data_IF_821826748923
#
_entry.id   IF_821826748923
#
_cell.length_a   1.000
_cell.length_b   1.000
_cell.length_c   1.000
_cell.angle_alpha   90.00
_cell.angle_beta   90.00
_cell.angle_gamma   90.00
#
_symmetry.space_group_name_H-M   'P 1'
#
loop_
_entity.id
_entity.type
_entity.pdbx_description
1 polymer ?
#
# COMPACT_ATOMS: atom_id res chain seq x y z
N UNK A 1 45.45 23.82 13.46
CA UNK A 1 44.34 23.86 14.88
C UNK A 1 43.56 22.54 14.98
N UNK A 2 43.56 22.44 16.26
CA UNK A 2 43.13 20.79 16.64
C UNK A 2 41.77 21.11 17.08
N UNK A 3 40.59 20.20 16.16
CA UNK A 3 39.21 20.22 16.51
C UNK A 3 39.12 19.69 18.02
N UNK A 4 38.00 20.67 18.99
CA UNK A 4 38.73 20.15 21.01
C UNK A 4 37.69 18.44 20.81
N UNK A 5 38.32 17.44 21.12
CA UNK A 5 37.84 16.58 22.07
C UNK A 5 36.72 16.79 23.05
N UNK A 6 35.51 16.92 22.85
CA UNK A 6 34.10 17.07 23.50
C UNK A 6 33.55 15.89 23.75
N UNK A 7 34.08 14.95 24.96
CA UNK A 7 33.61 14.22 25.43
C UNK A 7 31.96 14.45 25.72
N UNK A 8 30.93 14.02 24.72
CA UNK A 8 29.92 14.44 24.88
C UNK A 8 29.60 13.29 26.00
N UNK A 9 29.33 13.65 27.32
CA UNK A 9 28.22 12.83 28.02
C UNK A 9 27.22 12.03 27.90
N UNK A 10 27.63 11.28 27.14
CA UNK A 10 26.46 9.79 26.52
C UNK A 10 25.09 9.50 27.61
N UNK A 11 25.45 9.77 29.13
CA UNK A 11 24.12 9.33 29.75
C UNK A 11 23.12 10.35 30.33
N UNK A 12 23.20 11.56 29.10
CA UNK A 12 22.21 12.53 29.88
C UNK A 12 21.34 13.36 28.57
N UNK A 13 21.32 12.48 27.13
CA UNK A 13 20.69 12.34 26.09
C UNK A 13 19.30 11.69 26.13
N UNK A 14 18.63 12.12 26.63
CA UNK A 14 16.93 11.00 25.94
C UNK A 14 16.95 9.38 26.83
N UNK A 15 17.03 9.71 27.81
CA UNK A 15 16.63 7.75 28.81
C UNK A 15 14.99 7.46 28.54
N UNK A 16 14.60 6.97 27.37
CA UNK A 16 13.55 6.09 27.34
C UNK A 16 13.69 5.03 28.12
N UNK A 17 13.22 4.47 28.62
CA UNK A 17 13.98 3.41 29.71
C UNK A 17 13.16 2.44 28.21
N UNK A 18 14.03 1.00 28.62
CA UNK A 18 13.61 -0.39 27.76
C UNK A 18 12.28 -0.27 27.79
N UNK A 19 11.35 -0.09 29.32
CA UNK A 19 10.22 -0.62 29.54
C UNK A 19 9.02 0.42 29.09
N UNK A 20 9.58 2.06 28.43
CA UNK A 20 8.67 2.74 28.31
C UNK A 20 8.46 2.04 26.40
N UNK A 21 9.54 1.41 25.86
CA UNK A 21 9.56 1.30 24.43
C UNK A 21 8.94 -0.04 24.46
N UNK A 22 8.65 -0.60 25.50
CA UNK A 22 7.86 -2.45 25.39
C UNK A 22 6.92 -1.96 25.53
N UNK A 23 6.37 -1.15 26.83
CA UNK A 23 5.02 -0.33 26.79
C UNK A 23 4.57 0.05 25.61
N UNK A 24 5.19 0.93 24.73
CA UNK A 24 4.43 1.82 23.50
C UNK A 24 4.70 0.73 22.84
N UNK A 25 5.47 -0.54 22.55
CA UNK A 25 5.51 -1.75 21.46
C UNK A 25 3.43 -2.23 22.06
N UNK A 26 3.75 -2.64 23.14
CA UNK A 26 2.88 -3.29 23.67
C UNK A 26 1.30 -2.37 23.92
N UNK A 27 1.66 -1.43 24.05
CA UNK A 27 0.53 -0.46 23.55
C UNK A 27 -0.09 -0.46 22.30
N UNK A 28 1.13 0.07 21.68
CA UNK A 28 0.83 -0.37 19.92
C UNK A 28 0.07 -1.37 19.44
N UNK A 29 0.71 -2.65 19.67
CA UNK A 29 -0.46 -4.33 19.46
C UNK A 29 -1.48 -4.17 20.02
N UNK A 30 -2.00 -3.68 21.46
CA UNK A 30 -3.16 -3.26 22.70
C UNK A 30 -4.23 -2.08 21.84
N UNK A 31 -2.85 -0.93 21.38
CA UNK A 31 -4.28 -0.06 20.49
C UNK A 31 -4.67 -0.42 19.04
N UNK A 32 -4.10 -1.40 18.16
CA UNK A 32 -3.89 -1.99 16.79
C UNK A 32 -4.92 -3.14 17.41
N UNK A 33 -5.23 -4.27 18.21
CA UNK A 33 -5.92 -4.77 18.91
C UNK A 33 -7.14 -4.37 19.32
N UNK A 34 -6.87 -3.51 20.17
CA UNK A 34 -8.03 -2.55 20.50
C UNK A 34 -8.54 -1.62 19.41
N UNK A 35 -7.86 -1.21 18.46
CA UNK A 35 -8.98 -0.18 17.22
C UNK A 35 -9.72 -1.43 16.36
N UNK A 36 -8.80 -2.17 16.22
CA UNK A 36 -9.44 -3.33 15.44
C UNK A 36 -10.86 -4.21 16.56
N UNK A 37 -10.50 -4.39 18.29
CA UNK A 37 -11.73 -4.52 18.83
C UNK A 37 -12.82 -3.45 19.10
N UNK A 38 -12.63 -2.00 18.98
CA UNK A 38 -13.20 -0.85 19.11
C UNK A 38 -13.79 -0.71 17.82
N UNK A 39 -12.89 -0.72 16.59
CA UNK A 39 -13.87 -0.87 15.43
C UNK A 39 -14.62 -2.44 15.04
N UNK A 40 -14.87 -3.43 15.73
CA UNK A 40 -15.75 -4.82 15.80
C UNK A 40 -16.64 -4.46 16.73
N UNK A 41 -16.63 -3.37 18.01
CA UNK A 41 -17.15 -3.38 19.18
C UNK A 41 -17.77 -2.41 19.52
N UNK A 42 -17.48 -1.46 18.97
CA UNK A 42 -18.34 0.00 19.04
C UNK A 42 -18.43 0.31 17.70
N UNK A 43 -18.66 0.07 16.60
CA UNK A 43 -19.52 0.04 15.18
C UNK A 43 -20.32 -0.58 15.59
N UNK A 44 -21.53 -0.50 16.80
CA UNK A 44 -22.92 -0.67 17.00
C UNK A 44 -23.55 0.18 16.01
N UNK A 45 -23.58 0.33 14.88
CA UNK A 45 -24.37 1.56 13.87
C UNK A 45 -25.98 0.26 13.98
N UNK A 46 -26.87 1.17 14.03
CA UNK A 46 -28.44 0.88 14.96
C UNK A 46 -28.47 -0.39 14.05
N UNK A 47 -29.10 -1.85 14.62
CA UNK A 47 -30.25 -2.75 13.83
C UNK A 47 -31.19 -2.07 12.89
N UNK A 48 -31.59 -2.14 11.61
CA UNK A 48 -32.49 -2.23 11.00
C UNK A 48 -33.53 -1.17 10.77
N UNK A 49 -33.53 -0.50 9.74
CA UNK A 49 -34.13 0.40 9.67
C UNK A 49 -34.00 0.71 7.87
N UNK A 50 -34.91 0.90 7.18
CA UNK A 50 -34.83 0.92 5.93
C UNK A 50 -34.25 2.07 5.29
N UNK A 51 -33.08 2.14 4.87
CA UNK A 51 -31.93 3.09 4.96
C UNK A 51 -30.97 2.61 4.21
N UNK A 52 -30.64 1.78 3.19
CA UNK A 52 -29.84 1.45 2.14
C UNK A 52 -28.82 3.12 1.83
N UNK A 53 -27.80 3.00 2.86
CA UNK A 53 -27.03 4.39 2.21
C UNK A 53 -26.80 4.24 0.72
N UNK A 54 -27.18 5.21 0.27
CA UNK A 54 -27.27 5.44 -1.47
C UNK A 54 -25.23 5.31 -1.89
N UNK A 55 -25.02 4.54 -2.96
CA UNK A 55 -23.64 4.33 -3.48
C UNK A 55 -23.67 5.81 -4.06
N UNK A 56 -22.31 6.51 -3.50
CA UNK A 56 -21.98 7.45 -4.47
C UNK A 56 -22.58 9.27 -3.24
N UNK A 57 -22.99 8.52 -2.43
CA UNK A 57 -23.07 9.60 -1.48
C UNK A 57 -21.71 10.20 -0.62
N UNK A 58 -21.53 11.41 -0.17
CA UNK A 58 -21.09 12.13 0.54
C UNK A 58 -20.50 11.18 1.74
N UNK A 59 -20.96 10.67 1.85
CA UNK A 59 -20.79 9.52 3.46
C UNK A 59 -19.95 8.27 2.93
N UNK A 60 -20.59 7.71 1.61
CA UNK A 60 -19.93 6.93 1.07
C UNK A 60 -18.48 6.94 0.90
N UNK A 61 -18.18 7.84 0.08
CA UNK A 61 -16.97 8.62 -0.11
C UNK A 61 -15.94 8.65 1.43
N UNK A 62 -16.76 9.51 1.95
CA UNK A 62 -15.91 9.34 3.72
C UNK A 62 -15.41 7.85 4.27
N UNK A 63 -16.62 6.76 4.37
CA UNK A 63 -16.02 5.53 4.62
C UNK A 63 -14.93 4.80 3.66
N UNK A 64 -14.92 5.35 2.24
CA UNK A 64 -14.01 4.39 1.51
C UNK A 64 -12.85 5.05 1.80
N UNK A 65 -12.67 6.08 1.93
CA UNK A 65 -11.41 6.93 2.74
C UNK A 65 -10.69 6.31 4.12
N UNK A 66 -11.81 6.35 4.89
CA UNK A 66 -11.79 5.99 6.13
C UNK A 66 -11.02 3.81 6.27
N UNK A 67 -11.80 3.71 5.38
CA UNK A 67 -11.42 1.89 5.23
C UNK A 67 -10.42 1.61 4.41
N UNK A 68 -9.80 3.03 3.71
CA UNK A 68 -8.67 2.99 3.12
C UNK A 68 -7.24 3.22 3.85
N UNK A 69 -7.46 3.98 4.82
CA UNK A 69 -6.58 4.60 5.77
C UNK A 69 -6.22 2.99 6.58
N UNK A 70 -7.19 2.15 7.17
CA UNK A 70 -7.08 1.29 7.89
C UNK A 70 -6.36 0.03 6.87
N UNK A 71 -6.25 0.57 5.67
CA UNK A 71 -6.11 -0.80 4.67
C UNK A 71 -4.40 -0.24 4.63
N UNK A 72 -3.78 0.71 5.08
CA UNK A 72 -2.65 1.17 5.49
C UNK A 72 -1.56 0.44 6.41
N UNK A 73 -2.15 -0.27 7.08
CA UNK A 73 -1.43 -0.75 8.56
C UNK A 73 -0.99 -2.19 8.29
N UNK A 74 -1.15 -2.85 7.08
CA UNK A 74 -0.12 -4.01 6.55
C UNK A 74 0.64 -3.91 6.58
N UNK A 75 1.24 -2.41 5.74
CA UNK A 75 2.96 -1.80 5.07
C UNK A 75 3.40 -1.85 6.95
N UNK A 76 2.68 -1.25 7.55
CA UNK A 76 3.64 -1.05 9.17
C UNK A 76 4.10 -2.32 9.29
N UNK A 77 3.24 -3.34 9.70
CA UNK A 77 3.20 -4.61 9.82
C UNK A 77 4.55 -5.43 9.29
N UNK A 78 4.93 -4.69 7.39
CA UNK A 78 6.02 -5.51 7.24
C UNK A 78 7.50 -4.53 7.21
N UNK A 79 7.10 -3.47 7.75
CA UNK A 79 8.11 -2.56 8.36
C UNK A 79 10.03 -3.49 8.33
N UNK A 80 9.89 -4.19 9.44
CA UNK A 80 10.94 -5.14 9.34
C UNK A 80 11.94 -5.20 7.94
N UNK A 81 10.64 -6.25 6.85
CA UNK A 81 10.98 -6.41 5.61
C UNK A 81 11.52 -5.05 4.62
N UNK A 82 11.22 -4.27 4.85
CA UNK A 82 11.06 -3.15 4.02
C UNK A 82 12.25 -2.07 4.61
N UNK A 83 12.57 -1.98 5.93
CA UNK A 83 14.01 -1.88 6.32
C UNK A 83 14.81 -2.75 5.79
N UNK A 84 14.96 -3.96 6.24
CA UNK A 84 15.51 -4.87 5.78
C UNK A 84 16.56 -4.66 4.33
N UNK A 85 15.23 -4.12 3.00
CA UNK A 85 15.53 -4.42 1.58
C UNK A 85 16.21 -2.95 1.77
N UNK A 86 15.53 -1.65 2.39
CA UNK A 86 16.19 -0.49 1.99
C UNK A 86 17.88 -0.49 2.21
N UNK A 87 18.10 -1.37 3.43
CA UNK A 87 19.55 -1.26 3.85
C UNK A 87 20.82 -1.92 2.86
N UNK A 88 19.83 -3.35 2.05
CA UNK A 88 20.38 -4.10 0.74
C UNK A 88 20.82 -3.30 -0.13
N UNK A 89 19.85 -2.23 -0.51
CA UNK A 89 19.88 -1.22 -1.60
C UNK A 89 20.74 -0.54 -1.62
N UNK A 90 21.19 -0.36 -0.44
CA UNK A 90 22.44 0.85 0.10
C UNK A 90 23.84 -0.14 -0.03
N UNK A 91 23.69 -1.36 -0.14
CA UNK A 91 24.96 -2.32 -0.28
C UNK A 91 25.92 -2.82 1.47
N UNK A 92 24.99 -2.29 2.23
CA UNK A 92 25.35 -2.98 3.75
C UNK A 92 25.23 -4.42 3.67
N UNK A 93 24.66 -4.95 3.21
CA UNK A 93 24.97 -6.64 2.56
C UNK A 93 24.17 -7.01 1.93
N UNK A 94 24.34 -8.36 1.49
CA UNK A 94 24.05 -9.06 0.05
C UNK A 94 22.52 -9.68 -0.07
N UNK A 95 22.27 -10.19 1.19
CA UNK A 95 20.93 -11.16 1.15
C UNK A 95 20.28 -10.88 2.44
N UNK A 96 18.79 -10.92 2.48
CA UNK A 96 17.46 -10.50 3.57
C UNK A 96 18.03 -11.53 4.82
N UNK A 97 18.48 -12.36 4.59
CA UNK A 97 18.72 -13.22 5.66
C UNK A 97 19.91 -13.12 6.51
N UNK A 98 20.85 -12.55 5.71
CA UNK A 98 22.29 -11.63 6.44
C UNK A 98 22.09 -10.67 6.90
N UNK A 99 20.63 -9.59 6.32
CA UNK A 99 20.49 -8.28 6.61
C UNK A 99 19.45 -8.76 8.30
N UNK A 100 18.81 -9.49 8.52
CA UNK A 100 17.88 -10.15 9.63
C UNK A 100 18.99 -10.37 10.23
N UNK A 101 19.98 -11.10 10.38
CA UNK A 101 21.13 -11.79 10.96
C UNK A 101 21.97 -10.60 11.65
N UNK A 102 22.14 -9.82 11.04
CA UNK A 102 22.94 -8.48 11.06
C UNK A 102 22.52 -7.35 11.72
N UNK A 103 21.13 -7.16 11.69
CA UNK A 103 20.94 -6.61 12.82
C UNK A 103 20.27 -6.73 13.79
N UNK A 104 20.20 -8.45 13.99
CA UNK A 104 19.70 -9.02 14.98
C UNK A 104 21.40 -9.05 16.14
N UNK A 105 21.92 -9.29 15.47
CA UNK A 105 23.57 -9.39 15.79
C UNK A 105 23.72 -8.21 16.87
N UNK A 106 23.83 -7.16 15.83
CA UNK A 106 23.78 -5.47 16.08
C UNK A 106 22.96 -5.03 17.62
N UNK A 107 21.77 -5.72 17.51
CA UNK A 107 20.63 -5.15 18.99
C UNK A 107 20.98 -6.24 20.05
N UNK A 108 22.30 -6.84 19.81
CA UNK A 108 23.33 -7.44 21.32
C UNK A 108 22.16 -9.25 21.28
N UNK A 109 21.66 -9.43 20.17
CA UNK A 109 21.56 -10.64 20.69
C UNK A 109 20.29 -11.09 21.26
N UNK A 110 18.99 -10.46 21.46
CA UNK A 110 18.01 -10.40 22.39
C UNK A 110 16.75 -9.92 21.64
N UNK A 111 16.20 -11.36 21.27
CA UNK A 111 15.00 -10.98 20.43
C UNK A 111 14.07 -10.06 20.73
N UNK A 112 13.99 -9.51 21.88
CA UNK A 112 12.72 -8.32 22.36
C UNK A 112 14.09 -7.36 22.22
N UNK A 113 15.45 -7.15 22.40
CA UNK A 113 15.66 -6.16 21.94
C UNK A 113 16.14 -5.54 20.84
N UNK A 114 15.86 -6.68 19.76
CA UNK A 114 15.99 -6.33 17.87
C UNK A 114 14.74 -5.54 17.82
N UNK A 115 13.66 -5.98 18.31
CA UNK A 115 12.18 -5.40 17.68
C UNK A 115 12.15 -3.96 17.55
N UNK A 116 12.80 -3.27 17.96
CA UNK A 116 12.72 -1.59 17.92
C UNK A 116 13.58 -1.30 16.69
N UNK A 117 14.89 -2.29 16.82
CA UNK A 117 15.88 -2.21 15.14
C UNK A 117 14.91 -2.16 13.89
N UNK A 118 14.59 -2.89 14.27
CA UNK A 118 13.34 -3.69 13.36
C UNK A 118 12.13 -2.70 12.58
N UNK A 119 11.88 -2.13 13.39
CA UNK A 119 11.00 -1.37 13.08
C UNK A 119 11.21 0.39 13.05
N UNK A 120 12.32 0.36 12.81
CA UNK A 120 12.96 1.72 12.11
C UNK A 120 12.17 2.58 11.13
N UNK A 121 11.66 3.42 11.42
CA UNK A 121 11.23 4.30 10.41
C UNK A 121 9.26 3.85 10.34
N UNK A 122 9.03 3.50 11.18
CA UNK A 122 7.47 2.55 11.04
C UNK A 122 6.58 4.01 10.89
N UNK A 123 6.80 5.10 12.11
CA UNK A 123 5.79 6.27 12.23
C UNK A 123 5.33 6.80 10.95
N UNK A 124 6.64 7.45 9.57
CA UNK A 124 6.35 7.65 8.36
C UNK A 124 5.67 6.41 7.38
N UNK A 125 6.49 5.40 7.32
CA UNK A 125 5.49 4.52 7.16
C UNK A 125 3.69 4.44 7.34
N UNK A 126 3.50 3.92 8.31
CA UNK A 126 2.25 4.15 8.94
C UNK A 126 1.54 5.58 8.57
N UNK A 127 1.93 6.48 8.75
CA UNK A 127 1.17 8.09 8.23
C UNK A 127 1.17 7.91 6.77
N UNK A 128 2.28 7.77 5.91
CA UNK A 128 2.31 7.89 4.20
C UNK A 128 1.86 6.81 3.69
N UNK A 129 1.15 5.41 4.12
CA UNK A 129 0.57 4.03 3.50
C UNK A 129 -0.50 4.37 4.11
N UNK A 130 -1.13 4.83 5.42
CA UNK A 130 -2.61 5.17 5.93
C UNK A 130 -3.57 6.46 4.82
N UNK A 131 -2.15 7.45 4.68
CA UNK A 131 -2.83 8.48 3.51
C UNK A 131 -2.98 8.05 2.04
N UNK A 132 -1.75 7.36 1.50
CA UNK A 132 -2.01 6.65 0.47
C UNK A 132 -3.29 5.70 0.23
N UNK A 133 -3.90 4.75 1.00
CA UNK A 133 -4.77 4.00 1.53
C UNK A 133 -6.04 4.89 1.01
N UNK A 134 -6.01 5.92 2.11
CA UNK A 134 -7.29 6.66 2.06
C UNK A 134 -7.61 7.16 0.82
N UNK A 135 -6.61 8.16 0.46
CA UNK A 135 -6.94 8.99 -0.90
C UNK A 135 -6.89 8.05 -1.90
N UNK A 136 -5.85 6.97 -2.24
CA UNK A 136 -6.40 5.71 -3.51
C UNK A 136 -7.98 5.40 -2.85
N UNK A 137 -8.39 4.70 -2.03
CA UNK A 137 -9.90 4.52 -2.20
C UNK A 137 -10.74 5.49 -2.35
N UNK A 138 -10.55 6.20 -1.65
CA UNK A 138 -11.30 7.37 -1.74
C UNK A 138 -11.63 8.16 -3.52
N UNK A 139 -10.31 8.36 -4.17
CA UNK A 139 -10.31 8.67 -5.84
C UNK A 139 -10.88 7.53 -6.34
N UNK A 140 -10.68 6.21 -5.99
CA UNK A 140 -11.07 5.20 -6.62
C UNK A 140 -12.28 4.99 -6.89
N UNK A 141 -12.92 5.30 -6.07
CA UNK A 141 -14.34 5.04 -5.74
C UNK A 141 -15.25 6.33 -6.64
N UNK A 142 -14.84 8.04 -6.37
CA UNK A 142 -14.98 9.05 -7.55
C UNK A 142 -14.84 9.07 -8.61
N UNK A 143 -13.59 8.59 -9.13
CA UNK A 143 -13.21 8.49 -10.24
C UNK A 143 -14.58 7.52 -10.97
N UNK A 144 -14.10 6.60 -10.40
CA UNK A 144 -15.16 5.32 -11.07
C UNK A 144 -16.64 5.93 -11.20
N UNK A 145 -17.05 6.35 -10.23
CA UNK A 145 -19.22 7.16 -10.38
C UNK A 145 -18.36 8.07 -11.54
N UNK A 146 -17.64 8.32 -11.29
CA UNK A 146 -17.84 10.09 -12.84
C UNK A 146 -18.02 9.12 -14.22
N UNK A 147 -16.55 8.33 -14.02
CA UNK A 147 -15.97 7.65 -15.74
C UNK A 147 -17.48 6.30 -15.95
N UNK A 148 -18.02 5.91 -14.73
CA UNK A 148 -18.94 4.90 -15.29
C UNK A 148 -20.36 5.52 -15.46
N UNK A 149 -20.77 6.88 -15.23
CA UNK A 149 -21.74 7.82 -15.76
C UNK A 149 -21.65 7.56 -17.14
N UNK A 150 -20.45 7.83 -17.63
CA UNK A 150 -19.69 8.60 -18.95
C UNK A 150 -19.83 7.18 -20.03
N UNK A 151 -19.42 5.73 -19.18
CA UNK A 151 -19.47 5.17 -20.00
C UNK A 151 -21.12 4.46 -20.73
N UNK A 152 -21.62 4.24 -18.98
CA UNK A 152 -23.41 3.77 -19.08
C UNK A 152 -24.05 4.96 -20.36
N UNK A 153 -23.53 6.54 -20.13
CA UNK A 153 -24.63 7.09 -21.14
C UNK A 153 -24.03 6.92 -22.73
N UNK A 154 -23.38 6.14 -22.93
CA UNK A 154 -22.92 5.76 -24.13
C UNK A 154 -22.99 4.44 -24.34
N UNK A 155 -23.63 3.87 -23.32
CA UNK A 155 -23.99 2.48 -23.75
C UNK A 155 -25.39 1.98 -23.95
N UNK A 156 -26.56 2.98 -23.85
CA UNK A 156 -28.01 2.77 -24.60
C UNK A 156 -27.88 1.89 -25.58
N UNK A 157 -27.17 1.59 -26.51
CA UNK A 157 -27.39 1.47 -27.62
C UNK A 157 -26.87 -0.44 -27.53
N UNK A 158 -28.18 -0.96 -27.23
CA UNK A 158 -28.36 -2.42 -26.93
C UNK A 158 -27.52 -3.25 -28.53
N UNK A 159 -26.90 -2.48 -28.89
CA UNK A 159 -26.47 -3.58 -30.85
C UNK A 159 -25.37 -3.81 -30.55
N UNK A 160 -24.09 -3.00 -29.48
CA UNK A 160 -22.92 -3.40 -29.05
C UNK A 160 -22.75 -4.72 -28.80
N UNK A 161 -21.18 -5.09 -29.14
CA UNK A 161 -21.08 -6.59 -28.87
C UNK A 161 -20.33 -6.29 -27.34
N UNK A 162 -20.90 -7.85 -26.12
CA UNK A 162 -20.12 -8.11 -25.13
C UNK A 162 -19.08 -7.21 -24.85
N UNK A 163 -17.63 -8.05 -25.64
CA UNK A 163 -16.58 -7.68 -25.80
C UNK A 163 -16.15 -5.98 -25.89
N UNK A 164 -17.33 -4.95 -26.37
CA UNK A 164 -17.00 -3.48 -26.02
C UNK A 164 -17.37 -3.07 -24.78
N UNK A 165 -18.21 -3.70 -23.87
CA UNK A 165 -18.34 -3.50 -22.61
C UNK A 165 -17.41 -3.65 -21.42
N UNK A 166 -17.08 -4.78 -22.08
CA UNK A 166 -15.81 -5.77 -21.03
C UNK A 166 -14.87 -4.48 -20.94
N UNK A 167 -14.28 -3.93 -22.40
CA UNK A 167 -12.97 -3.27 -22.71
C UNK A 167 -13.33 -1.86 -22.13
N UNK A 168 -14.95 -0.97 -22.03
CA UNK A 168 -15.51 0.00 -21.19
C UNK A 168 -15.18 0.18 -20.07
N UNK A 169 -15.50 -1.09 -19.18
CA UNK A 169 -15.46 -1.37 -17.76
C UNK A 169 -14.17 -1.37 -17.20
N UNK A 170 -12.76 -2.18 -18.12
CA UNK A 170 -11.57 -2.52 -17.94
C UNK A 170 -10.69 -1.28 -18.12
N UNK A 171 -10.91 -0.29 -19.06
CA UNK A 171 -10.52 1.27 -19.16
C UNK A 171 -11.21 1.89 -18.44
N UNK A 172 -12.50 1.81 -17.73
CA UNK A 172 -12.64 2.37 -16.68
C UNK A 172 -12.08 2.26 -15.01
N UNK A 173 -11.92 1.15 -15.16
CA UNK A 173 -10.98 0.59 -13.81
C UNK A 173 -9.58 1.33 -13.71
N UNK A 174 -9.16 1.22 -15.34
CA UNK A 174 -7.42 1.28 -15.73
C UNK A 174 -7.48 3.20 -15.30
N UNK A 175 -8.15 3.52 -15.88
CA UNK A 175 -8.38 5.11 -15.77
C UNK A 175 -8.66 5.57 -14.11
N UNK A 176 -9.91 4.98 -13.18
CA UNK A 176 -10.06 5.69 -12.20
C UNK A 176 -8.70 4.94 -11.21
N UNK A 177 -8.30 3.80 -11.32
CA UNK A 177 -7.28 3.45 -10.32
C UNK A 177 -6.00 4.04 -10.83
N UNK A 178 -5.68 4.52 -12.03
CA UNK A 178 -4.37 5.32 -12.38
C UNK A 178 -4.51 6.56 -11.77
N UNK A 179 -5.52 7.59 -11.74
CA UNK A 179 -5.88 8.56 -11.31
C UNK A 179 -5.79 9.06 -9.83
N UNK A 180 -6.26 7.67 -9.31
CA UNK A 180 -6.09 7.50 -8.05
C UNK A 180 -5.42 7.37 -7.61
N UNK A 181 -4.19 6.52 -7.73
CA UNK A 181 -3.20 6.21 -7.24
C UNK A 181 -2.12 7.86 -7.90
N UNK A 182 -2.13 8.20 -8.38
CA UNK A 182 -1.06 9.41 -8.96
C UNK A 182 -1.55 10.55 -7.68
N UNK A 183 -2.48 10.57 -7.30
CA UNK A 183 -3.23 11.98 -6.57
C UNK A 183 -2.95 11.33 -5.25
N UNK A 184 -2.81 10.18 -4.95
CA UNK A 184 -2.39 9.47 -3.66
C UNK A 184 -1.25 9.44 -3.27
N UNK A 185 -0.48 9.05 -4.37
CA UNK A 185 1.69 8.95 -3.98
C UNK A 185 1.55 10.49 -4.12
N UNK A 186 1.07 11.83 -4.38
CA UNK A 186 1.63 13.03 -3.76
C UNK A 186 1.52 13.36 -2.10
N UNK A 187 0.53 12.14 -1.70
CA UNK A 187 0.19 12.49 -0.33
C UNK A 187 1.61 11.42 0.39
N UNK A 188 1.62 10.34 -0.33
CA UNK A 188 2.61 9.54 -0.03
C UNK A 188 4.43 10.22 -0.06
N UNK A 189 4.71 10.61 -1.19
CA UNK A 189 5.86 11.17 -1.61
C UNK A 189 6.66 11.93 -0.05
N UNK A 190 6.26 12.67 0.61
CA UNK A 190 7.32 13.66 1.43
C UNK A 190 7.15 12.30 2.78
N UNK A 191 6.50 11.54 3.10
CA UNK A 191 6.56 10.59 4.44
C UNK A 191 7.56 9.42 3.59
N UNK A 192 7.20 8.92 2.22
CA UNK A 192 8.49 8.01 1.40
C UNK A 192 9.87 8.21 1.89
N UNK A 193 10.22 9.60 1.04
CA UNK A 193 11.20 10.41 1.12
C UNK A 193 11.98 10.29 2.68
N UNK A 194 11.24 10.46 3.69
CA UNK A 194 11.85 10.51 5.21
C UNK A 194 11.56 9.39 6.09
N UNK A 195 10.87 8.54 5.47
CA UNK A 195 11.21 6.93 5.94
C UNK A 195 12.29 6.06 4.80
N UNK A 196 12.33 6.57 3.83
CA UNK A 196 14.02 6.26 3.12
C UNK A 196 15.10 6.53 3.86
N UNK A 197 15.67 7.92 3.88
CA UNK A 197 16.32 8.72 4.51
C UNK A 197 16.89 7.94 6.24
N UNK A 198 15.04 7.71 6.92
CA UNK A 198 15.50 6.84 8.24
C UNK A 198 16.20 5.68 8.50
N UNK A 199 15.99 5.02 7.45
CA UNK A 199 16.05 3.41 6.86
C UNK A 199 17.22 3.40 6.56
N UNK A 200 17.83 4.42 6.20
CA UNK A 200 19.17 4.50 4.97
C UNK A 200 20.45 5.01 5.69
N UNK A 201 20.01 5.98 6.69
CA UNK A 201 21.14 6.18 7.91
C UNK A 201 21.89 5.50 8.22
N UNK A 202 22.83 5.06 8.68
CA UNK A 202 23.45 4.22 9.37
C UNK A 202 23.57 4.79 11.07
N UNK A 203 23.30 6.04 10.89
CA UNK A 203 23.08 6.72 12.78
C UNK A 203 21.72 6.04 13.38
N UNK A 204 21.75 5.53 14.51
CA UNK A 204 21.11 4.87 15.01
C UNK A 204 19.72 5.69 15.88
N UNK A 205 20.05 6.35 15.95
CA UNK A 205 18.27 7.57 16.35
C UNK A 205 17.89 8.46 15.41
N UNK A 206 18.22 8.09 14.16
CA UNK A 206 17.85 9.58 13.23
C UNK A 206 15.70 9.14 13.54
N UNK A 207 15.26 10.01 13.89
CA UNK A 207 13.93 10.56 14.41
C UNK A 207 12.93 11.29 13.51
N UNK A 208 11.94 11.29 13.23
CA UNK A 208 11.50 11.97 12.44
C UNK A 208 11.38 13.41 12.38
N UNK A 209 11.59 13.54 13.62
CA UNK A 209 11.79 15.29 14.56
C UNK A 209 13.11 15.79 13.95
N UNK A 210 14.05 14.67 13.47
CA UNK A 210 15.75 15.54 13.51
C UNK A 210 15.66 15.13 11.52
N UNK A 211 14.92 14.32 10.80
CA UNK A 211 15.12 13.80 9.87
C UNK A 211 13.98 15.25 8.93
N UNK A 212 13.37 15.52 9.26
CA UNK A 212 12.39 16.50 8.75
C UNK A 212 13.07 18.19 8.50
N UNK A 213 13.32 18.79 9.88
CA UNK A 213 14.02 19.84 9.54
C UNK A 213 15.54 19.45 8.94
N UNK A 214 15.66 18.20 9.08
CA UNK A 214 16.68 18.63 8.14
C UNK A 214 16.76 19.00 6.70
N UNK A 215 15.93 17.31 6.11
CA UNK A 215 15.46 18.10 4.21
C UNK A 215 15.13 19.27 4.24
N UNK A 216 14.22 19.43 5.46
CA UNK A 216 13.44 21.31 5.07
C UNK A 216 14.79 22.26 5.05
N UNK A 217 15.85 22.15 5.41
CA UNK A 217 17.39 22.87 5.80
C UNK A 217 17.77 23.14 4.26
N UNK A 218 17.85 21.79 4.10
CA UNK A 218 19.18 21.19 3.22
C UNK A 218 18.29 21.51 1.42
N UNK A 219 16.77 21.07 1.22
CA UNK A 219 16.20 20.90 0.24
C UNK A 219 14.84 21.88 0.06
N UNK A 220 14.49 22.18 0.90
CA UNK A 220 13.39 22.98 0.92
C UNK A 220 12.15 21.94 0.99
N UNK A 221 10.91 21.96 0.31
CA UNK A 221 9.71 21.55 -0.56
C UNK A 221 10.34 20.41 -1.32
N UNK A 222 11.74 20.76 -2.21
CA UNK A 222 11.88 19.79 -3.16
C UNK A 222 12.28 18.31 -2.80
N UNK A 223 13.40 18.52 -1.68
CA UNK A 223 13.71 17.67 -1.14
C UNK A 223 13.10 15.92 -1.07
N UNK A 224 11.28 16.74 -0.44
CA UNK A 224 10.17 15.84 -0.21
C UNK A 224 9.70 15.35 -1.54
N UNK A 225 10.05 15.39 -2.64
CA UNK A 225 9.31 15.09 -3.98
C UNK A 225 10.23 14.76 -5.01
N UNK A 226 11.54 15.07 -4.60
CA UNK A 226 12.70 14.41 -5.41
C UNK A 226 12.60 13.18 -6.15
N UNK A 227 11.62 12.11 -5.29
CA UNK A 227 11.60 10.84 -5.76
C UNK A 227 10.24 10.14 -6.36
N UNK A 228 9.40 11.39 -6.34
CA UNK A 228 7.66 11.04 -6.75
C UNK A 228 7.80 10.57 -8.13
N UNK A 229 8.89 11.13 -9.10
CA UNK A 229 8.51 10.35 -10.64
C UNK A 229 9.23 8.70 -10.67
N UNK A 230 9.72 8.57 -10.28
CA UNK A 230 10.24 6.82 -9.38
C UNK A 230 9.29 6.54 -8.59
N UNK A 231 8.59 7.06 -7.76
CA UNK A 231 7.35 6.42 -7.26
C UNK A 231 6.05 5.92 -8.11
N UNK A 232 5.66 6.92 -8.90
CA UNK A 232 4.87 7.18 -9.96
C UNK A 232 4.87 5.67 -11.19
N UNK A 233 6.11 5.69 -11.22
CA UNK A 233 6.50 4.91 -12.36
C UNK A 233 6.53 3.22 -11.65
N UNK A 234 6.73 3.04 -10.45
CA UNK A 234 6.56 1.72 -9.72
C UNK A 234 5.05 1.35 -9.03
N UNK A 235 4.65 2.98 -8.00
CA UNK A 235 3.27 2.38 -7.53
C UNK A 235 1.58 2.17 -8.51
N UNK A 236 2.02 3.43 -9.54
CA UNK A 236 1.01 3.72 -10.49
C UNK A 236 0.49 2.31 -11.87
N UNK A 237 1.56 1.78 -11.83
CA UNK A 237 1.25 0.01 -12.74
C UNK A 237 1.12 -0.90 -11.48
N UNK A 238 1.57 -0.89 -10.56
CA UNK A 238 1.23 -1.92 -9.66
C UNK A 238 0.03 -1.75 -9.30
N UNK A 239 -0.67 -0.53 -9.07
CA UNK A 239 -2.04 -0.43 -8.53
C UNK A 239 -2.78 -0.57 -9.67
N UNK A 240 -2.93 -0.08 -10.48
CA UNK A 240 -3.55 -0.32 -11.84
C UNK A 240 -4.03 -2.00 -12.16
N UNK A 241 -2.69 -2.97 -12.45
CA UNK A 241 -3.12 -4.59 -12.30
C UNK A 241 -3.22 -4.87 -11.47
N UNK A 242 -3.20 -4.29 -10.08
CA UNK A 242 -3.78 -4.90 -8.72
C UNK A 242 -5.42 -5.04 -8.84
N UNK A 243 -5.69 -3.58 -9.01
CA UNK A 243 -7.07 -3.37 -8.94
C UNK A 243 -8.03 -4.01 -10.10
N UNK A 244 -7.48 -4.09 -11.36
CA UNK A 244 -8.22 -4.87 -12.46
C UNK A 244 -8.29 -6.54 -12.07
N UNK A 245 -7.31 -6.93 -11.26
CA UNK A 245 -6.74 -8.63 -10.99
C UNK A 245 -7.64 -8.58 -10.06
N UNK A 246 -7.87 -7.90 -9.01
CA UNK A 246 -9.13 -8.10 -8.13
C UNK A 246 -10.32 -7.83 -8.72
N UNK A 247 -10.98 -7.12 -9.22
CA UNK A 247 -12.08 -7.12 -9.66
C UNK A 247 -12.42 -8.41 -10.25
N UNK A 248 -11.42 -8.72 -11.27
CA UNK A 248 -12.20 -9.97 -11.97
C UNK A 248 -11.93 -11.09 -11.40
N UNK A 249 -10.79 -11.13 -10.61
CA UNK A 249 -10.48 -12.88 -9.54
C UNK A 249 -12.14 -12.49 -8.83
N UNK A 250 -12.41 -11.40 -7.92
CA UNK A 250 -13.43 -10.74 -7.31
C UNK A 250 -14.71 -11.45 -7.62
N UNK A 251 -15.40 -11.04 -9.29
CA UNK A 251 -16.37 -11.31 -9.60
C UNK A 251 -16.59 -13.17 -10.08
N UNK A 252 -15.44 -13.88 -10.36
CA UNK A 252 -15.05 -15.45 -10.58
C UNK A 252 -14.94 -15.65 -9.19
N UNK A 253 -14.81 -15.76 -8.01
CA UNK A 253 -15.05 -16.03 -7.25
C UNK A 253 -16.47 -15.82 -6.52
N UNK A 254 -16.93 -14.97 -6.45
CA UNK A 254 -18.25 -14.73 -6.66
C UNK A 254 -19.11 -15.62 -6.78
N UNK A 255 -19.06 -16.04 -8.49
CA UNK A 255 -20.09 -17.04 -9.77
C UNK A 255 -19.27 -18.47 -8.94
N UNK A 256 -18.47 -18.72 -8.07
CA UNK A 256 -17.82 -20.16 -7.54
C UNK A 256 -18.60 -20.43 -6.56
N UNK A 257 -18.57 -19.42 -5.53
CA UNK A 257 -18.83 -19.35 -3.85
C UNK A 257 -19.85 -19.24 -3.42
N UNK A 258 -20.64 -18.37 -4.04
CA UNK A 258 -21.65 -17.35 -3.71
C UNK A 258 -23.06 -17.58 -5.34
N UNK A 259 -23.89 -17.62 -4.56
CA UNK A 259 -25.52 -16.86 -5.28
C UNK A 259 -25.59 -15.44 -5.77
N UNK A 260 -25.22 -15.15 -7.00
CA UNK A 260 -25.44 -13.86 -7.37
C UNK A 260 -27.11 -13.70 -6.58
N UNK A 261 -27.50 -12.71 -6.11
CA UNK A 261 -26.53 -10.93 -5.69
C UNK A 261 -26.11 -11.54 -4.46
N UNK A 262 -24.75 -10.26 -4.45
CA UNK A 262 -24.38 -10.33 -3.56
C UNK A 262 -24.68 -10.23 -2.25
N UNK A 263 -25.66 -9.14 -2.10
CA UNK A 263 -26.37 -9.01 -0.66
C UNK A 263 -27.05 -10.36 -0.43
N UNK A 264 -27.25 -11.42 -0.81
CA UNK A 264 -27.77 -12.71 0.06
C UNK A 264 -26.49 -13.91 0.19
N UNK A 265 -24.90 -13.38 0.27
CA UNK A 265 -23.90 -14.14 0.51
C UNK A 265 -23.72 -13.04 2.15
N UNK A 266 -24.01 -14.56 2.86
CA UNK A 266 -23.30 -14.03 4.31
C UNK A 266 -21.78 -13.41 4.39
N UNK A 267 -21.89 -12.14 5.33
CA UNK A 267 -20.64 -11.43 5.63
C UNK A 267 -19.20 -12.05 6.11
N UNK A 268 -19.16 -13.52 6.06
CA UNK A 268 -18.25 -14.44 6.70
C UNK A 268 -17.80 -14.51 4.82
N UNK A 269 -18.43 -15.00 3.97
CA UNK A 269 -18.02 -15.70 3.05
C UNK A 269 -17.49 -14.47 1.99
N UNK A 270 -18.53 -12.90 1.97
CA UNK A 270 -17.37 -11.87 1.58
C UNK A 270 -16.41 -11.63 1.88
N UNK A 271 -16.51 -11.08 3.29
CA UNK A 271 -14.99 -11.03 3.70
C UNK A 271 -13.74 -12.19 2.95
N UNK A 272 -14.20 -13.26 2.85
CA UNK A 272 -13.28 -14.50 2.41
C UNK A 272 -12.78 -14.23 1.23
N UNK A 273 -13.69 -14.18 0.25
CA UNK A 273 -14.00 -13.81 -0.96
C UNK A 273 -12.39 -12.96 -1.11
N UNK A 274 -13.13 -11.96 -0.37
CA UNK A 274 -11.69 -10.47 -1.00
C UNK A 274 -10.58 -10.73 -0.28
N UNK A 275 -10.41 -11.77 0.82
CA UNK A 275 -8.93 -12.09 0.94
C UNK A 275 -8.50 -13.19 0.23
N UNK A 276 -9.21 -13.80 -0.92
CA UNK A 276 -8.87 -14.76 -1.74
C UNK A 276 -8.36 -13.98 -2.81
N UNK A 277 -9.44 -13.17 -3.19
CA UNK A 277 -9.43 -12.05 -4.73
C UNK A 277 -7.88 -11.40 -4.63
N UNK A 278 -8.20 -10.87 -3.34
CA UNK A 278 -6.94 -10.21 -2.33
C UNK A 278 -5.38 -11.00 -2.80
N UNK A 279 -4.85 -12.09 -2.20
CA UNK A 279 -3.65 -12.75 -2.12
C UNK A 279 -4.01 -13.39 -3.97
N UNK A 280 -4.75 -13.41 -4.31
CA UNK A 280 -4.70 -14.31 -5.65
C UNK A 280 -4.09 -13.01 -6.86
N UNK A 281 -4.67 -11.64 -6.45
CA UNK A 281 -4.63 -10.51 -7.26
C UNK A 281 -3.23 -10.14 -7.06
N UNK A 282 -2.31 -10.72 -5.82
CA UNK A 282 -1.20 -9.92 -5.22
C UNK A 282 -0.01 -11.50 -6.00
N UNK A 283 -0.21 -12.49 -6.38
CA UNK A 283 0.49 -12.82 -6.49
C UNK A 283 0.51 -12.61 -8.16
N UNK A 284 -0.66 -12.23 -9.10
CA UNK A 284 -0.53 -12.16 -10.28
C UNK A 284 0.52 -11.07 -10.50
N UNK A 285 -0.25 -9.59 -10.03
CA UNK A 285 0.83 -8.73 -9.62
C UNK A 285 1.89 -8.54 -9.42
N UNK A 286 2.88 -9.51 -8.59
CA UNK A 286 3.82 -9.67 -8.45
C UNK A 286 4.36 -10.71 -9.82
N UNK A 287 3.93 -11.72 -10.80
CA UNK A 287 4.36 -12.00 -11.52
C UNK A 287 4.72 -11.20 -12.57
N UNK A 288 3.66 -10.14 -12.99
CA UNK A 288 3.72 -8.91 -13.99
C UNK A 288 4.83 -8.10 -13.59
N UNK A 289 5.05 -7.91 -12.21
CA UNK A 289 5.51 -6.74 -12.35
C UNK A 289 7.49 -7.30 -11.86
N UNK A 290 7.51 -8.66 -11.40
CA UNK A 290 8.70 -9.24 -10.85
C UNK A 290 10.10 -8.62 -12.25
N UNK A 291 9.91 -8.76 -13.56
CA UNK A 291 10.56 -8.89 -14.33
C UNK A 291 10.98 -7.41 -14.31
N UNK A 292 9.96 -6.29 -14.47
CA UNK A 292 10.60 -4.50 -14.05
C UNK A 292 11.25 -4.37 -13.28
N UNK A 293 11.11 -5.11 -12.16
CA UNK A 293 11.56 -4.34 -10.78
C UNK A 293 12.74 -5.24 -10.68
N UNK A 294 13.24 -6.43 -10.80
CA UNK A 294 14.77 -6.85 -11.04
C UNK A 294 15.50 -6.13 -12.01
N UNK A 295 14.67 -5.38 -13.07
CA UNK A 295 15.71 -5.01 -13.70
C UNK A 295 16.18 -3.15 -13.38
N UNK A 296 14.87 -2.27 -12.52
CA UNK A 296 15.59 -1.54 -12.00
C UNK A 296 16.35 -1.44 -10.88
N UNK A 297 16.07 -2.65 -9.97
CA UNK A 297 17.08 -2.44 -8.91
C UNK A 297 18.13 -3.14 -9.06
N UNK A 298 18.68 -3.29 -10.35
CA UNK A 298 19.90 -4.11 -10.99
C UNK A 298 20.77 -2.65 -11.02
N UNK A 299 19.47 -1.90 -11.98
CA UNK A 299 20.37 -0.67 -12.87
C UNK A 299 20.38 0.31 -11.66
N UNK A 300 19.88 0.59 -10.29
CA UNK A 300 20.19 1.33 -9.56
C UNK A 300 21.72 0.92 -8.63
N UNK A 301 21.70 -0.50 -8.56
CA UNK A 301 22.88 -1.29 -8.06
C UNK A 301 24.06 -0.33 -8.68
N UNK A 302 23.73 -0.44 -9.83
CA UNK A 302 25.16 0.07 -11.57
C UNK A 302 25.37 1.03 -11.28
N UNK A 303 24.44 1.99 -11.31
CA UNK A 303 24.64 3.39 -11.15
C UNK A 303 25.15 3.84 -10.05
N UNK A 304 25.42 3.74 -9.50
CA UNK A 304 26.14 3.83 -8.07
C UNK A 304 28.07 3.52 -8.22
N UNK A 305 28.24 3.03 -9.31
CA UNK A 305 29.86 2.27 -9.63
C UNK A 305 30.26 2.40 -11.01
N UNK A 306 29.23 3.15 -12.22
CA UNK A 306 29.34 3.95 -13.15
C UNK A 306 28.57 5.37 -13.98
N UNK A 307 29.37 6.04 -13.82
CA UNK A 307 29.44 7.16 -14.81
C UNK A 307 28.85 6.52 -16.12
N UNK A 308 28.07 6.48 -16.97
CA UNK A 308 27.60 7.01 -18.21
C UNK A 308 26.68 5.78 -18.91
N UNK A 309 25.79 6.49 -19.64
CA UNK A 309 25.31 6.06 -20.49
C UNK A 309 24.01 4.74 -21.05
N UNK A 310 22.94 5.26 -21.76
CA UNK A 310 21.78 4.39 -21.77
C UNK A 310 22.13 2.85 -22.87
N UNK A 311 24.08 3.04 -23.40
CA UNK A 311 24.29 1.17 -23.83
C UNK A 311 24.33 0.55 -22.36
N UNK A 312 23.81 0.63 -21.27
CA UNK A 312 23.68 -0.17 -19.89
C UNK A 312 22.43 -1.15 -19.86
N UNK A 313 21.33 -0.82 -20.09
CA UNK A 313 20.05 -1.36 -20.30
C UNK A 313 20.44 -2.86 -20.87
N UNK A 314 20.76 -2.70 -22.28
CA UNK A 314 20.81 -3.79 -23.54
C UNK A 314 22.11 -5.04 -22.67
N UNK A 315 22.91 -4.42 -22.00
CA UNK A 315 24.34 -5.26 -21.33
C UNK A 315 23.41 -5.69 -20.27
N UNK A 316 23.03 -5.15 -19.59
CA UNK A 316 22.60 -5.65 -18.04
C UNK A 316 21.21 -6.73 -18.21
N UNK A 317 20.49 -6.64 -18.98
CA UNK A 317 19.58 -7.67 -19.80
C UNK A 317 20.44 -9.13 -20.30
N UNK A 318 21.46 -8.91 -20.99
CA UNK A 318 22.34 -9.60 -21.74
C UNK A 318 22.93 -10.63 -20.40
N UNK A 319 23.47 -9.50 -19.38
CA UNK A 319 24.29 -9.99 -18.02
C UNK A 319 23.70 -10.97 -17.33
N UNK A 320 21.92 -10.39 -16.53
CA UNK A 320 21.21 -10.87 -15.80
C UNK A 320 20.94 -12.28 -16.18
N UNK A 321 20.46 -12.16 -17.83
CA UNK A 321 20.09 -13.33 -18.41
C UNK A 321 17.99 -13.54 -18.08
N UNK A 322 17.35 -14.33 -18.56
CA UNK A 322 15.98 -14.82 -18.36
C UNK A 322 15.51 -15.85 -16.87
N UNK A 323 16.65 -16.30 -16.92
CA UNK A 323 16.98 -17.15 -15.63
C UNK A 323 16.84 -16.07 -14.20
N UNK A 324 18.35 -14.95 -14.63
CA UNK A 324 18.24 -13.95 -13.03
C UNK A 324 17.31 -13.31 -12.89
N UNK A 325 16.14 -12.99 -14.59
CA UNK A 325 15.07 -12.00 -13.90
C UNK A 325 13.98 -12.62 -13.32
N UNK A 326 13.95 -14.10 -13.15
CA UNK A 326 13.01 -14.40 -12.06
C UNK A 326 13.55 -15.00 -10.82
N UNK A 327 14.85 -14.50 -10.05
CA UNK A 327 15.68 -15.17 -9.13
C UNK A 327 14.83 -13.91 -8.33
N UNK A 328 14.70 -14.90 -7.42
CA UNK A 328 14.13 -14.04 -5.97
C UNK A 328 12.22 -14.00 -6.35
N UNK A 329 11.76 -14.82 -7.48
CA UNK A 329 9.94 -14.82 -7.23
C UNK A 329 9.43 -15.13 -6.32
N UNK A 330 9.85 -16.09 -5.55
CA UNK A 330 9.00 -16.68 -4.88
C UNK A 330 8.83 -16.13 -3.48
N UNK A 331 9.79 -15.54 -2.49
CA UNK A 331 9.40 -14.42 -1.57
C UNK A 331 9.16 -13.09 -1.83
N UNK A 332 8.63 -13.21 -2.98
CA UNK A 332 8.38 -11.56 -3.37
C UNK A 332 6.73 -11.81 -3.39
N UNK A 333 6.26 -13.26 -3.94
CA UNK A 333 5.05 -13.42 -4.12
C UNK A 333 4.20 -13.52 -3.15
N UNK A 334 5.14 -14.35 -2.16
CA UNK A 334 4.76 -14.81 -0.68
C UNK A 334 3.91 -13.24 -0.08
N UNK A 335 4.90 -12.26 0.02
CA UNK A 335 4.71 -10.85 0.61
C UNK A 335 3.81 -10.15 -0.41
N UNK A 336 4.08 -10.36 -1.42
CA UNK A 336 2.93 -9.53 -2.32
C UNK A 336 1.28 -10.10 -2.02
N UNK A 337 1.21 -11.17 -2.19
CA UNK A 337 -0.33 -12.03 -1.80
C UNK A 337 -0.49 -11.90 -0.27
N UNK A 338 0.43 -11.47 0.47
CA UNK A 338 -0.21 -11.49 1.91
C UNK A 338 -0.14 -10.46 2.42
N UNK A 339 0.43 -9.19 1.95
CA UNK A 339 0.13 -7.65 1.52
C UNK A 339 -0.96 -7.49 1.23
N UNK A 340 -1.53 -7.71 -0.05
CA UNK A 340 -2.36 -7.22 -0.71
C UNK A 340 -3.87 -8.22 -0.36
N UNK A 341 -3.58 -9.29 0.33
CA UNK A 341 -4.62 -10.11 1.08
C UNK A 341 -4.93 -9.23 2.24
N UNK A 342 -4.18 -8.92 2.70
CA UNK A 342 -4.49 -7.83 4.47
C UNK A 342 -5.52 -6.70 3.93
N UNK A 343 -4.92 -5.63 3.03
CA UNK A 343 -5.50 -4.78 2.51
C UNK A 343 -6.68 -4.69 2.00
N UNK A 344 -6.79 -5.63 1.40
CA UNK A 344 -8.30 -5.97 0.82
C UNK A 344 -9.10 -6.19 2.39
N UNK A 345 -8.87 -7.39 2.78
CA UNK A 345 -9.13 -7.95 4.14
C UNK A 345 -9.55 -6.41 5.05
N UNK A 346 -8.59 -5.75 5.07
CA UNK A 346 -9.35 -4.57 5.86
C UNK A 346 -10.17 -3.70 5.33
N UNK A 347 -9.93 -3.25 4.34
CA UNK A 347 -10.81 -2.43 3.58
C UNK A 347 -12.13 -2.72 3.51
N UNK A 348 -12.16 -3.85 2.70
CA UNK A 348 -13.67 -4.76 2.23
C UNK A 348 -14.49 -5.22 3.73
N UNK A 349 -13.63 -5.50 4.75
CA UNK A 349 -14.12 -5.89 6.01
C UNK A 349 -14.49 -4.55 6.70
N UNK A 350 -13.76 -3.54 6.79
CA UNK A 350 -14.49 -2.29 6.98
C UNK A 350 -15.89 -1.49 6.34
N UNK A 351 -16.02 -1.93 5.23
CA UNK A 351 -17.03 -1.66 4.20
C UNK A 351 -17.78 -2.89 4.76
N UNK A 352 -18.05 -3.98 4.62
CA UNK A 352 -18.91 -4.74 5.25
C UNK A 352 -19.72 -4.56 6.59
N UNK A 353 -18.81 -3.93 7.77
CA UNK A 353 -19.03 -3.19 8.96
C UNK A 353 -20.07 -2.01 8.72
N UNK A 354 -19.57 -1.51 8.05
CA UNK A 354 -20.49 -0.40 7.63
C UNK A 354 -21.72 -0.33 7.10
N UNK A 355 -22.00 -1.47 6.38
CA UNK A 355 -23.32 -2.45 5.71
C UNK A 355 -23.28 -1.94 4.52
N UNK A 356 -22.12 -1.77 3.28
CA UNK A 356 -21.87 -1.52 2.30
C UNK A 356 -20.72 -3.18 1.43
N UNK A 357 -21.43 -3.38 0.67
CA UNK A 357 -21.18 -4.78 -0.56
C UNK A 357 -19.11 -3.89 -1.37
N UNK A 358 -18.59 -5.40 -0.13
CA UNK A 358 -17.35 -5.87 -0.80
C UNK A 358 -17.38 -5.26 -2.21
N UNK A 359 -15.98 -5.25 -2.66
CA UNK A 359 -15.60 -4.42 -3.94
C UNK A 359 -15.34 -5.76 -4.53
N UNK A 360 -15.16 -5.59 -5.88
CA UNK A 360 -15.31 -6.57 -6.64
C UNK A 360 -16.94 -7.65 -7.49
N UNK A 361 -17.83 -6.82 -6.26
CA UNK A 361 -19.49 -7.54 -6.48
C UNK A 361 -19.76 -6.76 -7.28
N UNK A 362 -20.32 -7.32 -8.47
CA UNK A 362 -20.90 -6.94 -9.59
C UNK A 362 -22.41 -6.13 -8.60
N UNK A 363 -21.94 -4.50 -9.01
CA UNK A 363 -23.10 -3.62 -8.74
C UNK A 363 -25.01 -4.10 -9.44
N UNK A 364 -25.31 -4.78 -8.73
CA UNK A 364 -26.83 -4.67 -8.78
C UNK A 364 -27.13 -3.23 -8.12
N UNK A 365 -26.59 -2.40 -8.99
CA UNK A 365 -27.65 -1.00 -8.50
C UNK A 365 -28.80 -1.80 -8.03
N UNK A 366 -29.26 -0.95 -6.74
CA UNK A 366 -30.56 -0.97 -6.37
C UNK A 366 -31.20 -0.13 -7.33
N UNK A 367 -32.53 -0.74 -8.09
CA UNK A 367 -33.10 0.52 -9.02
C UNK A 367 -33.09 1.37 -8.16
N UNK A 368 -32.59 2.38 -7.82
CA UNK A 368 -33.11 3.93 -8.02
C UNK A 368 -32.54 4.85 -8.43
N UNK A 369 -32.72 5.44 -9.88
CA UNK A 369 -32.15 6.51 -10.38
C UNK A 369 -30.67 7.48 -9.64
N UNK A 370 -29.99 7.49 -10.66
CA UNK A 370 -29.00 8.41 -10.81
C UNK A 370 -29.32 9.84 -10.41
N UNK A 371 -29.21 10.50 -9.69
CA UNK A 371 -29.58 12.07 -9.42
C UNK A 371 -28.79 12.56 -10.71
N UNK A 372 -29.52 13.08 -11.76
CA UNK A 372 -29.04 13.91 -12.85
C UNK A 372 -28.40 15.10 -12.20
N UNK A 373 -26.98 15.40 -12.28
CA UNK A 373 -26.15 16.78 -12.49
C UNK A 373 -27.31 17.94 -13.00
N UNK A 374 -28.32 18.17 -12.16
CA UNK A 374 -28.80 19.77 -12.64
C UNK A 374 -27.63 20.44 -12.69
N UNK A 375 -27.09 21.03 -13.65
CA UNK A 375 -26.22 22.62 -13.63
C UNK A 375 -26.83 23.51 -12.90
N UNK A 376 -26.14 24.01 -12.05
CA UNK A 376 -26.70 25.63 -11.16
C UNK A 376 -25.42 26.57 -11.61
#
# INVERSE_FOLDING_TARGET
MGVPNGSVDRSRLFGWSVVARKLVFVMMCAVFLGIIYFVFWNIYLPDGGDGQMVVGSAMYFFCCFVGGVVSGLPHTLLTPMDLVKCRMQVGEYDSLTEGFRFIYKDAGGSFIGSIPFFYRGWVPTFIGYSLQGGFKFFFYEVFKYFLQGNCMLRGEDKSEPKMSNDLCRLLTYMGASFLAEAIADIALSPWEAVKIKIQTTSVYRTQIGVVVPMVWAAEGCRGFYKGLTALWCRQVPYTVVKFMSFESIAHQLYSVFGSVPQSATPKSVQIFVSLLAGMLAGVLCGIVSHPADTIVSKLNQRIDNVHGKAGTFCHLLRDIGWRGLWKGIGPRLLMLATLTGLQWLLYDGFKVLVGFPTTGGGHALAGNTAPSLKAV
#
